data_IF_948417263717
#
_entry.id   IF_948417263717
#
_cell.length_a   1.000
_cell.length_b   1.000
_cell.length_c   1.000
_cell.angle_alpha   90.00
_cell.angle_beta   90.00
_cell.angle_gamma   90.00
#
_symmetry.space_group_name_H-M   'P 1'
#
loop_
_entity.id
_entity.type
_entity.pdbx_description
1 polymer ?
#
# COMPACT_ATOMS: atom_id res chain seq x y z
N UNK A 1 4.60 7.29 -27.18
CA UNK A 1 5.54 6.41 -26.02
C UNK A 1 6.94 7.68 -25.86
N UNK A 2 7.10 7.31 -23.90
CA UNK A 2 7.90 7.99 -23.78
C UNK A 2 9.21 7.45 -23.91
N UNK A 3 10.17 8.94 -24.50
CA UNK A 3 11.75 7.56 -24.36
C UNK A 3 12.10 6.63 -23.16
N UNK A 4 13.25 6.19 -23.26
CA UNK A 4 13.51 5.23 -22.47
C UNK A 4 13.92 5.72 -21.12
N UNK A 5 14.51 6.78 -21.31
CA UNK A 5 15.31 7.44 -20.18
C UNK A 5 13.95 7.77 -19.14
N UNK A 6 12.50 8.38 -20.05
CA UNK A 6 11.69 8.79 -19.01
C UNK A 6 10.82 7.90 -18.51
N UNK A 7 10.91 6.35 -19.46
CA UNK A 7 10.50 5.51 -19.17
C UNK A 7 10.46 5.10 -17.24
N UNK A 8 11.53 4.92 -17.36
CA UNK A 8 12.14 4.78 -15.64
C UNK A 8 11.88 5.75 -14.66
N UNK A 9 11.79 7.37 -15.04
CA UNK A 9 10.99 8.00 -14.27
C UNK A 9 9.62 7.87 -14.63
N UNK A 10 9.08 7.50 -15.43
CA UNK A 10 7.52 7.49 -15.34
C UNK A 10 7.10 6.47 -14.52
N UNK A 11 7.48 5.25 -14.43
CA UNK A 11 7.40 4.19 -13.61
C UNK A 11 7.37 4.64 -12.07
N UNK A 12 8.73 4.84 -11.83
CA UNK A 12 8.68 5.41 -10.65
C UNK A 12 8.24 6.48 -9.88
N UNK A 13 7.15 7.47 -10.67
CA UNK A 13 6.10 7.89 -10.38
C UNK A 13 4.91 7.09 -9.70
N UNK A 14 4.49 6.64 -10.74
CA UNK A 14 3.16 5.35 -11.12
C UNK A 14 3.66 4.62 -9.70
N UNK A 15 4.52 3.99 -9.03
CA UNK A 15 5.01 3.28 -7.83
C UNK A 15 4.98 3.84 -7.35
N UNK A 16 5.26 5.44 -7.11
CA UNK A 16 5.00 6.17 -5.60
C UNK A 16 4.15 6.51 -5.24
N UNK A 17 2.95 6.90 -6.59
CA UNK A 17 1.49 7.18 -6.36
C UNK A 17 0.96 6.21 -5.72
N UNK A 18 1.28 4.92 -6.25
CA UNK A 18 0.12 3.94 -5.63
C UNK A 18 0.58 3.20 -4.15
N UNK A 19 2.12 3.39 -3.70
CA UNK A 19 2.27 3.27 -2.47
C UNK A 19 1.42 4.46 -1.71
N UNK A 20 1.64 5.57 -2.14
CA UNK A 20 0.60 7.14 -1.96
C UNK A 20 -0.17 6.55 -0.96
N UNK A 21 -1.27 6.07 -2.52
CA UNK A 21 -2.67 5.79 -2.98
C UNK A 21 -2.80 4.69 -1.55
N UNK A 22 -2.21 3.72 -1.44
CA UNK A 22 -2.43 2.22 -0.48
C UNK A 22 -2.27 3.25 1.00
N UNK A 23 -1.44 3.95 1.01
CA UNK A 23 -1.18 5.04 2.73
C UNK A 23 -2.50 5.39 2.86
N UNK A 24 -3.01 6.25 2.20
CA UNK A 24 -3.45 7.34 2.23
C UNK A 24 -4.93 6.68 2.69
N UNK A 25 -5.52 5.69 1.59
CA UNK A 25 -6.45 4.60 1.75
C UNK A 25 -6.86 4.20 3.09
N UNK A 26 -5.59 3.78 3.72
CA UNK A 26 -5.57 2.98 5.23
C UNK A 26 -5.97 4.21 5.74
N UNK A 27 -5.26 4.91 6.09
CA UNK A 27 -5.73 5.78 6.80
C UNK A 27 -7.02 6.71 6.85
N UNK A 28 -7.56 6.75 5.63
CA UNK A 28 -9.08 7.06 5.36
C UNK A 28 -9.79 5.92 6.15
N UNK A 29 -9.77 4.96 5.71
CA UNK A 29 -10.54 3.64 6.26
C UNK A 29 -10.63 3.83 7.31
N UNK A 30 -9.36 3.90 8.69
CA UNK A 30 -9.59 4.15 9.65
C UNK A 30 -10.13 5.17 10.68
N UNK A 31 -10.10 6.45 9.71
CA UNK A 31 -10.61 7.45 9.67
C UNK A 31 -12.52 7.63 9.75
N UNK A 32 -13.03 6.85 8.72
CA UNK A 32 -13.92 6.71 8.98
C UNK A 32 -14.93 5.39 9.69
N UNK A 33 -14.12 4.43 10.06
CA UNK A 33 -14.82 3.69 10.80
C UNK A 33 -14.52 4.46 12.57
N UNK A 34 -13.74 5.78 12.73
CA UNK A 34 -13.56 6.45 14.14
C UNK A 34 -14.89 6.81 14.36
N UNK A 35 -15.04 6.22 15.85
CA UNK A 35 -16.30 6.98 16.79
C UNK A 35 -17.24 8.54 16.31
N UNK A 36 -16.01 9.10 16.01
CA UNK A 36 -16.66 10.42 15.71
C UNK A 36 -17.21 10.56 14.24
N UNK A 37 -16.05 10.03 13.77
CA UNK A 37 -17.11 10.22 12.26
C UNK A 37 -18.41 8.75 11.89
N UNK A 38 -18.03 7.65 12.12
CA UNK A 38 -19.55 6.78 12.10
C UNK A 38 -20.33 7.18 12.87
N UNK A 39 -20.73 8.15 13.96
CA UNK A 39 -21.40 8.48 14.41
C UNK A 39 -22.33 9.33 13.90
N UNK A 40 -21.16 10.55 13.44
CA UNK A 40 -21.54 11.56 12.43
C UNK A 40 -22.65 11.16 11.47
N UNK A 41 -22.06 10.21 10.60
CA UNK A 41 -22.31 9.66 9.21
C UNK A 41 -23.82 8.65 9.68
N UNK A 42 -23.76 8.00 11.18
CA UNK A 42 -24.93 7.42 11.12
C UNK A 42 -25.99 8.04 11.52
N UNK A 43 -25.94 9.10 11.92
CA UNK A 43 -27.01 10.86 12.64
C UNK A 43 -27.67 11.33 11.23
N UNK A 44 -26.66 11.23 9.68
CA UNK A 44 -26.92 11.74 9.24
C UNK A 44 -28.07 11.43 8.70
N UNK A 45 -29.51 12.68 7.96
CA UNK A 45 -30.73 12.02 7.53
C UNK A 45 -30.87 11.19 6.54
N UNK A 46 -30.00 11.30 5.24
CA UNK A 46 -29.70 10.69 4.14
C UNK A 46 -29.31 9.44 4.35
N UNK A 47 -29.06 9.62 5.24
CA UNK A 47 -28.73 7.75 5.70
C UNK A 47 -29.30 7.02 6.19
N UNK A 48 -29.91 7.53 7.00
CA UNK A 48 -31.13 6.81 8.08
C UNK A 48 -31.60 5.76 6.80
N UNK A 49 -31.66 4.92 7.57
CA UNK A 49 -32.83 3.71 7.14
C UNK A 49 -31.85 2.77 6.12
N UNK A 50 -30.67 3.38 5.26
CA UNK A 50 -29.78 2.79 4.26
C UNK A 50 -28.58 2.09 4.67
N UNK A 51 -28.15 2.66 6.29
CA UNK A 51 -26.53 2.60 6.61
C UNK A 51 -27.04 1.92 8.44
N UNK A 52 -26.68 1.24 8.93
CA UNK A 52 -26.84 0.55 9.91
C UNK A 52 -25.47 0.49 10.83
N UNK A 53 -24.55 0.10 10.26
CA UNK A 53 -23.61 -0.35 10.66
C UNK A 53 -21.89 1.26 10.75
N UNK A 54 -21.11 1.57 11.43
CA UNK A 54 -19.84 1.71 11.11
C UNK A 54 -19.54 1.41 9.88
N UNK A 55 -19.23 0.34 9.60
CA UNK A 55 -18.70 -0.58 8.31
C UNK A 55 -19.42 0.19 6.90
N UNK A 56 -20.67 -0.55 7.07
CA UNK A 56 -21.55 0.17 5.80
C UNK A 56 -21.19 1.55 5.23
N UNK A 57 -21.62 2.39 6.62
CA UNK A 57 -21.11 3.82 6.33
C UNK A 57 -20.04 3.75 5.58
N UNK A 58 -18.69 3.43 5.79
CA UNK A 58 -17.37 3.28 5.22
C UNK A 58 -16.90 3.27 3.49
N UNK A 59 -18.25 1.61 3.65
CA UNK A 59 -18.15 0.99 2.27
C UNK A 59 -18.55 1.69 1.48
N UNK A 60 -20.00 2.31 1.80
CA UNK A 60 -20.81 3.19 0.66
C UNK A 60 -19.70 4.50 0.76
N UNK A 61 -19.00 5.19 1.77
CA UNK A 61 -18.22 6.84 1.26
C UNK A 61 -17.40 6.13 0.32
N UNK A 62 -16.33 4.36 0.15
CA UNK A 62 -15.59 4.13 -0.60
C UNK A 62 -16.22 3.80 -2.01
N UNK A 63 -17.43 3.23 -1.94
CA UNK A 63 -18.47 3.36 -3.41
C UNK A 63 -18.32 4.41 -3.95
N UNK A 64 -18.51 5.60 -3.23
CA UNK A 64 -18.46 7.13 -4.27
C UNK A 64 -17.34 7.47 -4.63
N UNK A 65 -16.15 7.20 -3.40
CA UNK A 65 -14.89 7.09 -4.24
C UNK A 65 -14.29 6.58 -5.32
N UNK A 66 -14.71 5.03 -5.23
CA UNK A 66 -15.13 4.68 -6.96
C UNK A 66 -15.25 5.09 -7.72
N UNK A 67 -16.85 5.63 -7.45
CA UNK A 67 -17.85 5.60 -8.75
C UNK A 67 -16.73 7.23 -9.41
N UNK A 68 -16.60 7.70 -8.73
CA UNK A 68 -15.83 9.31 -8.97
C UNK A 68 -14.42 8.68 -9.73
N UNK A 69 -14.01 7.44 -8.91
CA UNK A 69 -12.52 7.59 -10.02
C UNK A 69 -13.32 6.64 -11.43
N UNK A 70 -13.78 6.26 -11.55
CA UNK A 70 -14.76 5.43 -12.46
C UNK A 70 -14.92 6.84 -13.35
N UNK A 71 -15.26 7.95 -13.31
CA UNK A 71 -15.94 9.04 -13.99
C UNK A 71 -14.41 9.83 -14.62
N UNK A 72 -13.31 9.95 -13.69
CA UNK A 72 -12.12 10.39 -14.27
C UNK A 72 -11.71 9.56 -15.03
N UNK A 73 -11.84 8.00 -15.16
CA UNK A 73 -11.15 7.14 -15.95
C UNK A 73 -12.00 7.72 -17.34
N UNK A 74 -13.14 8.12 -17.63
CA UNK A 74 -14.05 8.25 -18.95
C UNK A 74 -13.29 9.26 -19.28
N UNK A 75 -12.57 10.18 -18.15
CA UNK A 75 -12.72 11.48 -19.20
C UNK A 75 -10.99 11.24 -19.60
N UNK A 76 -10.40 10.33 -19.55
CA UNK A 76 -8.65 10.09 -19.91
C UNK A 76 -9.18 9.77 -21.47
N UNK A 77 -8.20 10.99 -22.56
CA UNK A 77 -8.02 10.70 -23.56
C UNK A 77 -7.69 9.85 -24.45
N UNK A 78 -8.34 9.51 -25.70
CA UNK A 78 -8.56 7.98 -26.82
C UNK A 78 -7.03 8.30 -26.71
N UNK A 79 -6.02 7.87 -26.65
CA UNK A 79 -4.67 8.07 -27.11
C UNK A 79 -4.89 7.23 -28.70
N UNK A 80 -4.58 7.71 -30.07
CA UNK A 80 -5.25 7.92 -30.79
C UNK A 80 -4.21 6.49 -31.84
N UNK A 81 -2.91 5.88 -31.00
CA UNK A 81 -2.36 5.21 -30.93
C UNK A 81 -3.35 3.69 -31.47
N UNK A 82 -2.93 3.01 -32.64
CA UNK A 82 -3.43 1.70 -32.70
C UNK A 82 -2.97 0.49 -32.52
N UNK A 83 -3.46 -0.07 -31.83
CA UNK A 83 -2.55 -1.40 -31.26
C UNK A 83 -2.99 -2.23 -31.94
N UNK A 84 -2.10 -3.56 -32.56
CA UNK A 84 -2.73 -4.25 -33.28
C UNK A 84 -3.57 -5.39 -32.55
N UNK A 85 -4.69 -5.58 -33.37
CA UNK A 85 -6.14 -6.00 -32.89
C UNK A 85 -5.24 -7.59 -32.39
N UNK A 86 -5.74 -7.46 -30.64
CA UNK A 86 -5.58 -8.60 -30.09
C UNK A 86 -6.84 -10.13 -30.30
N UNK A 87 -6.31 -11.10 -30.20
CA UNK A 87 -7.13 -12.53 -30.69
C UNK A 87 -8.11 -12.55 -29.30
N UNK A 88 -9.66 -12.02 -29.37
CA UNK A 88 -10.42 -12.24 -28.37
C UNK A 88 -10.61 -13.21 -27.97
N UNK A 89 -9.93 -14.92 -27.70
CA UNK A 89 -10.01 -15.99 -27.56
C UNK A 89 -8.86 -15.85 -25.94
N UNK A 90 -9.81 -16.08 -24.95
CA UNK A 90 -9.24 -16.23 -23.81
C UNK A 90 -8.45 -17.20 -23.50
N UNK A 91 -8.44 -18.73 -24.30
CA UNK A 91 -7.38 -19.84 -24.60
C UNK A 91 -6.32 -19.28 -24.66
N UNK A 92 -6.18 -18.43 -26.16
CA UNK A 92 -5.05 -17.88 -26.57
C UNK A 92 -4.28 -17.09 -25.78
N UNK A 93 -5.29 -16.00 -25.50
CA UNK A 93 -4.40 -15.06 -24.43
C UNK A 93 -3.84 -15.78 -23.07
N UNK A 94 -4.02 -16.62 -22.66
CA UNK A 94 -3.84 -17.81 -21.43
C UNK A 94 -2.55 -17.99 -22.31
N UNK A 95 -2.49 -18.77 -23.02
CA UNK A 95 -1.04 -19.45 -23.62
C UNK A 95 -0.32 -17.91 -23.81
N UNK A 96 -0.48 -17.25 -24.49
CA UNK A 96 0.41 -16.40 -24.52
C UNK A 96 0.60 -15.52 -23.28
N UNK A 97 -0.03 -15.06 -22.10
CA UNK A 97 0.87 -15.17 -21.35
C UNK A 97 1.51 -15.65 -20.51
N UNK A 98 1.26 -17.43 -20.64
CA UNK A 98 2.04 -18.78 -20.05
C UNK A 98 3.41 -18.01 -20.98
N UNK A 99 3.51 -18.07 -22.45
CA UNK A 99 4.52 -17.97 -23.21
C UNK A 99 5.66 -16.54 -22.60
N UNK A 100 4.57 -15.71 -22.49
CA UNK A 100 6.03 -14.41 -22.59
C UNK A 100 6.07 -14.75 -20.61
N UNK A 101 5.71 -15.25 -19.49
CA UNK A 101 6.42 -15.98 -18.29
C UNK A 101 7.12 -16.74 -18.65
N UNK A 102 7.25 -17.71 -19.25
CA UNK A 102 8.30 -18.70 -19.41
C UNK A 102 9.61 -18.10 -20.18
N UNK A 103 9.57 -17.30 -20.83
CA UNK A 103 10.48 -16.03 -21.71
C UNK A 103 11.28 -15.07 -20.46
N UNK A 104 10.62 -14.69 -19.92
CA UNK A 104 11.05 -13.85 -18.50
C UNK A 104 11.35 -14.37 -17.72
N UNK A 105 10.67 -15.68 -17.12
CA UNK A 105 11.40 -16.72 -16.64
C UNK A 105 12.69 -17.82 -17.18
N UNK A 106 13.52 -17.70 -18.51
CA UNK A 106 14.41 -18.09 -18.66
C UNK A 106 15.48 -16.76 -18.35
N UNK A 107 15.12 -15.85 -18.65
CA UNK A 107 16.09 -14.75 -18.49
C UNK A 107 16.54 -14.19 -17.41
N UNK A 108 17.71 -14.67 -16.74
CA UNK A 108 18.26 -14.73 -15.29
C UNK A 108 18.14 -13.05 -15.16
N UNK A 109 18.02 -11.79 -16.05
CA UNK A 109 17.60 -11.09 -14.93
C UNK A 109 15.87 -10.64 -14.91
N UNK A 110 15.06 -11.07 -15.96
CA UNK A 110 13.81 -11.01 -16.13
C UNK A 110 13.62 -11.84 -14.63
N UNK A 111 14.14 -13.19 -14.33
CA UNK A 111 13.50 -14.23 -13.17
C UNK A 111 13.83 -13.45 -11.93
N UNK A 112 15.15 -12.34 -11.52
CA UNK A 112 15.46 -12.04 -10.29
C UNK A 112 14.31 -10.48 -9.93
N UNK A 113 14.28 -9.75 -11.17
CA UNK A 113 13.10 -8.97 -11.24
C UNK A 113 11.67 -9.31 -10.64
N UNK A 114 11.34 -10.35 -11.23
CA UNK A 114 9.67 -11.19 -10.90
C UNK A 114 10.02 -11.49 -9.51
N UNK A 115 11.16 -12.24 -9.16
CA UNK A 115 10.89 -12.64 -7.58
C UNK A 115 11.04 -11.53 -6.19
N UNK A 116 11.76 -10.74 -7.03
CA UNK A 116 12.08 -9.30 -5.74
C UNK A 116 11.12 -8.96 -5.87
N UNK A 117 10.27 -8.23 -7.19
CA UNK A 117 8.89 -7.52 -7.04
C UNK A 117 7.96 -8.25 -6.52
N UNK A 118 7.54 -9.48 -7.01
CA UNK A 118 6.56 -10.28 -5.70
C UNK A 118 6.69 -10.51 -4.65
N UNK A 119 8.22 -10.94 -3.94
CA UNK A 119 8.22 -10.72 -2.84
C UNK A 119 8.26 -9.29 -1.82
N UNK A 120 8.56 -8.38 -2.80
CA UNK A 120 8.59 -7.10 -2.30
C UNK A 120 6.96 -6.69 -1.75
N UNK A 121 5.89 -6.81 -2.63
CA UNK A 121 4.70 -7.30 -2.34
C UNK A 121 4.36 -7.88 -1.80
N UNK A 122 4.43 -9.26 -1.71
CA UNK A 122 3.83 -10.22 -1.01
C UNK A 122 4.65 -9.83 0.95
N UNK A 123 5.31 -9.47 0.19
CA UNK A 123 5.91 -9.44 2.28
C UNK A 123 5.47 -7.97 2.41
N UNK A 124 5.04 -6.83 1.61
CA UNK A 124 4.56 -5.45 2.32
C UNK A 124 3.05 -5.76 2.82
N UNK A 125 2.20 -6.75 1.76
CA UNK A 125 0.98 -6.53 2.26
C UNK A 125 1.08 -7.62 3.14
N UNK A 126 1.59 -8.74 3.44
CA UNK A 126 1.86 -9.38 5.13
C UNK A 126 2.40 -8.54 5.90
N UNK A 127 3.08 -7.83 5.89
CA UNK A 127 3.45 -6.35 6.98
C UNK A 127 2.18 -5.74 7.36
N UNK A 128 1.88 -5.07 6.49
CA UNK A 128 0.64 -4.42 6.45
C UNK A 128 -0.47 -4.98 7.65
N UNK A 129 -0.71 -5.88 7.16
CA UNK A 129 -2.29 -6.82 8.01
C UNK A 129 -1.39 -7.40 9.49
N UNK A 130 -0.32 -7.53 9.79
CA UNK A 130 0.75 -8.12 10.86
C UNK A 130 0.94 -6.59 11.67
N UNK A 131 0.94 -5.55 10.93
CA UNK A 131 1.25 -4.17 11.60
C UNK A 131 -0.25 -3.68 12.26
N UNK A 132 -1.60 -4.06 11.44
CA UNK A 132 -2.88 -3.97 11.96
C UNK A 132 -2.88 -4.60 13.07
N UNK A 133 -2.68 -6.37 12.81
CA UNK A 133 -3.15 -6.74 13.82
C UNK A 133 -2.43 -7.21 15.47
N UNK A 134 -1.20 -6.90 15.30
CA UNK A 134 -0.54 -6.48 16.16
C UNK A 134 -0.57 -5.51 17.25
N UNK A 135 -1.10 -4.10 16.39
CA UNK A 135 -1.94 -2.93 17.04
C UNK A 135 -3.05 -3.29 18.00
N UNK A 136 -3.73 -3.98 16.99
CA UNK A 136 -5.28 -4.81 18.03
C UNK A 136 -4.96 -5.18 19.17
N UNK A 137 -3.96 -6.79 18.79
CA UNK A 137 -3.98 -7.63 20.02
C UNK A 137 -2.98 -7.58 21.14
N UNK A 138 -1.79 -6.74 20.61
CA UNK A 138 -1.04 -6.67 21.83
C UNK A 138 -0.85 -5.24 22.04
N UNK A 139 -1.39 -3.72 21.27
CA UNK A 139 -1.53 -2.84 22.39
C UNK A 139 -2.68 -2.65 22.34
N UNK A 140 -3.70 -3.53 21.96
CA UNK A 140 -5.05 -2.81 22.57
C UNK A 140 -5.93 -2.16 22.32
N UNK A 141 -5.22 -1.38 20.82
CA UNK A 141 -5.45 -0.47 19.88
C UNK A 141 -7.40 -1.12 19.53
N UNK A 142 -8.00 0.34 19.03
CA UNK A 142 -9.12 -0.01 18.19
C UNK A 142 -8.55 0.36 16.87
N UNK A 143 -9.58 -0.09 15.78
CA UNK A 143 -8.81 -0.09 14.46
C UNK A 143 -8.77 1.08 14.43
N UNK A 144 -9.16 2.19 14.55
CA UNK A 144 -8.96 3.65 13.89
C UNK A 144 -7.67 3.91 14.48
N UNK A 145 -6.95 3.51 15.92
CA UNK A 145 -5.88 3.60 16.14
C UNK A 145 -4.67 3.22 15.54
N UNK A 146 -4.97 1.78 15.18
CA UNK A 146 -4.00 0.51 14.63
C UNK A 146 -3.81 1.29 12.88
N UNK A 147 -4.92 1.70 12.55
CA UNK A 147 -4.53 2.70 10.93
C UNK A 147 -3.24 3.91 11.18
N UNK A 148 -3.22 4.25 12.68
CA UNK A 148 -2.25 5.18 12.23
C UNK A 148 -0.74 4.91 12.77
N UNK A 149 -0.49 3.55 12.81
CA UNK A 149 0.68 3.08 12.68
C UNK A 149 0.93 2.66 11.87
N UNK A 150 0.25 2.66 10.54
CA UNK A 150 0.37 2.36 9.02
C UNK A 150 0.86 3.86 8.58
N UNK A 151 0.03 5.09 8.80
CA UNK A 151 0.94 5.74 8.47
C UNK A 151 1.64 6.73 9.41
N UNK A 152 2.86 6.15 10.16
CA UNK A 152 4.07 5.75 10.74
C UNK A 152 4.98 5.33 9.54
N UNK A 153 4.33 3.45 9.28
CA UNK A 153 5.42 2.69 8.20
C UNK A 153 5.28 3.77 7.20
N UNK A 154 4.29 4.62 6.82
CA UNK A 154 4.11 5.27 5.52
C UNK A 154 5.14 6.20 5.57
N UNK A 155 6.16 7.19 6.93
CA UNK A 155 6.92 7.78 6.51
C UNK A 155 8.47 7.29 6.72
N UNK A 156 8.43 5.96 6.77
CA UNK A 156 9.76 5.04 7.02
C UNK A 156 9.76 4.93 5.47
N UNK A 157 8.71 4.21 5.24
CA UNK A 157 8.48 4.05 3.53
C UNK A 157 9.20 5.33 2.71
N UNK A 158 8.60 6.16 3.09
CA UNK A 158 8.95 8.29 2.50
C UNK A 158 10.58 7.86 2.41
N UNK A 159 10.69 7.94 3.77
CA UNK A 159 12.18 8.06 3.70
C UNK A 159 13.32 7.12 3.09
N UNK A 160 12.67 6.06 3.60
CA UNK A 160 13.86 4.86 3.03
C UNK A 160 13.68 4.74 1.38
N UNK A 161 12.62 5.77 0.86
CA UNK A 161 12.10 5.69 -1.14
C UNK A 161 13.51 6.68 -1.53
N UNK A 162 13.31 8.22 -0.76
CA UNK A 162 14.49 8.94 -0.83
C UNK A 162 15.41 8.62 -0.82
N UNK A 163 16.10 7.86 0.50
CA UNK A 163 17.17 7.55 0.54
C UNK A 163 18.14 6.71 -0.48
N UNK A 164 16.96 5.42 -0.97
CA UNK A 164 17.48 4.73 -2.23
C UNK A 164 17.25 5.27 -3.34
N UNK A 165 16.88 6.70 -3.61
CA UNK A 165 16.53 7.42 -4.75
C UNK A 165 18.31 7.90 -4.96
N UNK A 166 18.99 7.59 -4.05
CA UNK A 166 20.49 8.60 -3.90
C UNK A 166 21.45 7.05 -4.12
N UNK A 167 21.09 5.93 -4.43
CA UNK A 167 21.81 4.87 -4.30
C UNK A 167 22.05 4.59 -5.89
N UNK A 168 23.32 4.84 -6.62
CA UNK A 168 23.52 4.34 -7.69
C UNK A 168 23.42 2.90 -7.83
N UNK A 169 23.51 2.29 -8.83
CA UNK A 169 23.08 1.25 -9.62
C UNK A 169 24.14 -0.06 -8.99
N UNK A 170 25.45 0.34 -9.49
CA UNK A 170 26.75 -0.26 -8.38
C UNK A 170 26.59 -0.39 -7.13
N UNK A 171 25.87 0.26 -6.52
CA UNK A 171 25.86 0.27 -5.00
C UNK A 171 24.46 -0.66 -4.41
N UNK A 172 23.50 -0.74 -5.42
CA UNK A 172 22.39 -1.21 -5.09
C UNK A 172 22.50 -2.68 -4.63
N UNK A 173 23.80 -3.70 -4.72
CA UNK A 173 23.66 -4.71 -3.88
C UNK A 173 23.85 -4.66 -2.80
N UNK A 174 25.03 -3.57 -1.82
CA UNK A 174 25.30 -3.04 -0.64
C UNK A 174 24.16 -2.49 0.51
N UNK A 175 22.81 -2.57 -0.24
CA UNK A 175 21.43 -2.60 0.11
C UNK A 175 20.60 -3.33 0.35
N UNK A 176 20.99 -4.55 0.13
CA UNK A 176 20.93 -6.19 -0.40
C UNK A 176 20.53 -6.57 2.10
N UNK A 177 21.58 -6.18 3.05
CA UNK A 177 21.55 -6.63 4.24
C UNK A 177 20.44 -5.65 4.62
N UNK A 178 20.03 -4.48 4.75
CA UNK A 178 18.80 -3.76 5.20
C UNK A 178 17.76 -4.33 4.93
N UNK A 179 17.32 -5.11 3.68
CA UNK A 179 16.41 -5.88 4.00
C UNK A 179 16.11 -7.19 5.10
N UNK A 180 17.32 -7.64 5.29
CA UNK A 180 17.45 -8.82 6.35
C UNK A 180 17.60 -8.05 8.06
N UNK A 181 17.52 -6.62 7.62
CA UNK A 181 17.58 -5.93 8.86
C UNK A 181 16.25 -5.53 9.44
N UNK A 182 15.43 -5.17 8.61
CA UNK A 182 14.07 -5.28 8.19
C UNK A 182 13.28 -6.63 8.86
N UNK A 183 13.52 -7.60 8.60
CA UNK A 183 13.60 -8.87 9.00
C UNK A 183 13.51 -9.37 10.62
N UNK A 184 15.13 -8.89 10.93
CA UNK A 184 15.03 -8.76 12.22
C UNK A 184 14.38 -7.42 13.14
N UNK A 185 14.12 -6.06 12.96
CA UNK A 185 13.47 -5.45 13.48
C UNK A 185 11.81 -6.27 13.97
N UNK A 186 11.50 -6.34 12.67
CA UNK A 186 9.98 -6.94 13.02
C UNK A 186 9.69 -7.84 13.70
N UNK A 187 11.24 -8.60 14.29
CA UNK A 187 11.28 -9.92 15.30
C UNK A 187 11.02 -9.22 17.01
N UNK A 188 11.57 -8.13 16.91
CA UNK A 188 11.59 -7.31 17.86
C UNK A 188 9.75 -6.72 18.33
N UNK A 189 9.01 -6.63 17.24
CA UNK A 189 7.81 -6.28 18.07
C UNK A 189 6.90 -6.72 19.15
N UNK A 190 7.35 -8.23 19.70
CA UNK A 190 6.65 -8.38 20.46
C UNK A 190 6.76 -8.19 21.68
N UNK A 191 8.04 -7.43 21.84
CA UNK A 191 8.98 -6.91 23.33
C UNK A 191 8.38 -5.73 23.49
N UNK A 192 8.05 -4.98 22.18
CA UNK A 192 7.31 -3.63 22.59
C UNK A 192 6.39 -3.61 23.96
N UNK A 193 6.65 -2.85 25.14
CA UNK A 193 6.03 -2.65 25.69
C UNK A 193 5.06 -1.49 25.80
N UNK A 194 3.40 -1.49 25.75
CA UNK A 194 2.71 -0.22 26.31
C UNK A 194 2.82 0.59 27.07
N UNK A 195 3.79 0.51 28.37
CA UNK A 195 4.31 1.38 29.14
C UNK A 195 4.62 2.37 29.02
N UNK A 196 5.54 2.78 28.03
CA UNK A 196 6.79 3.99 27.22
C UNK A 196 5.85 4.07 26.23
N UNK A 197 4.50 5.34 26.79
CA UNK A 197 4.04 5.96 25.84
C UNK A 197 4.16 7.90 25.69
N UNK A 198 3.98 7.93 24.33
CA UNK A 198 4.23 9.06 24.06
C UNK A 198 3.04 9.21 23.77
N UNK A 199 2.04 10.95 23.87
CA UNK A 199 1.25 11.22 23.33
C UNK A 199 0.99 12.13 21.84
N UNK A 200 0.78 11.23 20.54
CA UNK A 200 0.77 12.23 19.74
C UNK A 200 -0.49 11.57 18.70
N UNK A 201 -1.22 12.77 18.26
CA UNK A 201 -2.47 12.98 17.74
C UNK A 201 -3.26 12.07 18.35
N UNK A 202 -3.07 12.66 19.91
CA UNK A 202 -4.75 11.69 20.75
C UNK A 202 -4.86 9.86 20.82
N UNK A 203 -3.70 9.83 20.57
CA UNK A 203 -3.53 8.32 21.07
C UNK A 203 -1.85 8.15 21.79
N UNK A 204 -1.92 7.39 22.33
CA UNK A 204 -0.89 6.73 23.80
C UNK A 204 -0.09 6.13 22.55
N UNK A 205 1.02 6.48 22.22
CA UNK A 205 1.85 5.20 21.46
C UNK A 205 3.11 4.96 21.91
N UNK A 206 3.31 3.59 21.77
CA UNK A 206 4.31 3.39 22.41
C UNK A 206 5.98 3.99 21.80
N UNK A 207 6.73 5.15 22.19
CA UNK A 207 7.92 5.72 21.95
C UNK A 207 8.57 4.31 20.68
N UNK A 208 8.89 3.00 21.18
CA UNK A 208 9.48 2.17 21.02
C UNK A 208 8.65 1.65 19.53
N UNK A 209 7.45 1.75 19.25
CA UNK A 209 6.30 1.53 18.14
C UNK A 209 6.96 1.86 16.78
N UNK A 210 7.56 3.68 17.33
CA UNK A 210 7.26 4.62 16.34
C UNK A 210 8.90 3.95 15.47
N UNK A 211 10.13 3.90 16.67
CA UNK A 211 11.32 3.67 15.78
C UNK A 211 11.20 1.94 14.88
N UNK A 212 10.58 0.91 15.35
CA UNK A 212 10.39 0.11 14.43
C UNK A 212 9.69 0.24 13.78
N UNK A 213 8.64 1.13 13.69
CA UNK A 213 8.03 1.19 12.36
C UNK A 213 8.35 2.41 11.17
N UNK A 214 9.44 3.13 11.44
CA UNK A 214 9.76 3.83 10.44
C UNK A 214 11.19 3.57 9.92
#
# INVERSE_FOLDING_TARGET
MLPPLQLVKGNSWIEGLTILSIILGTLVGGVLVSPGVSSWLLTHPWLNGVVQTPAEAAILVIALVYAAAAICTLMIPKTHIQYPKQQKNPIHLMQSFWGYVRILWRDKLGQISLAVTTLFWGAGATLQLMVIEWGRSHLGYRLDQASILMGITAIGTIIGAVLAGRVTLPRALTVLPLGVAMGFIVLLMPFVQSSWTIHILGVDLPWAAYILLI
#
